data_IF_255620777973
#
_entry.id   IF_255620777973
#
_cell.length_a   1.000
_cell.length_b   1.000
_cell.length_c   1.000
_cell.angle_alpha   90.00
_cell.angle_beta   90.00
_cell.angle_gamma   90.00
#
_symmetry.space_group_name_H-M   'P 1'
#
loop_
_entity.id
_entity.type
_entity.pdbx_description
1 polymer ?
2 polymer ?
3 polymer ?
4 non-polymer ?
5 non-polymer ?
6 water ?
#
loop_
_entity_poly.entity_id
_entity_poly.type
_entity_poly.pdbx_seq_one_letter_code
_entity_poly.pdbx_strand_id
2 'polyribonucleotide' 'A(A2M)GCGCCAGAACU' ?
3 'polyribonucleotide' '(GTP)GCACCAUUGCACUCCGGUGCCAGUUGACGAGAUGGGGUUUAUCGAGAUUUCGGCGGAUGACUCCCGGUUGUUCAUCACAACCGCAAGCUUUUACUUAAAUCAUUAAGGUGACUUAGUGGACAAAGGUGAAAGUGUGAUGA' ?
#
# COMPACT_ATOMS: atom_id res chain seq x y z
N UNK A 7 -24.90 -36.64 55.88
CA UNK A 7 -26.16 -36.02 55.34
C UNK A 7 -25.87 -35.26 54.05
N UNK A 8 -26.22 -33.95 54.02
CA UNK A 8 -26.07 -33.12 52.81
C UNK A 8 -24.70 -32.44 52.72
N UNK A 9 -24.37 -31.94 51.54
CA UNK A 9 -23.09 -31.31 51.27
C UNK A 9 -23.15 -30.32 50.11
N UNK A 10 -22.28 -29.30 50.15
CA UNK A 10 -22.12 -28.36 49.05
C UNK A 10 -21.79 -29.08 47.74
N UNK A 11 -20.97 -30.12 47.86
CA UNK A 11 -20.50 -30.91 46.72
C UNK A 11 -21.37 -32.16 46.54
N UNK A 12 -21.75 -32.43 45.28
CA UNK A 12 -22.45 -33.66 44.94
C UNK A 12 -21.56 -34.62 44.17
N UNK A 13 -21.66 -35.90 44.52
CA UNK A 13 -20.88 -36.96 43.87
C UNK A 13 -21.71 -37.64 42.79
N UNK A 14 -21.25 -37.55 41.55
CA UNK A 14 -21.95 -38.19 40.43
C UNK A 14 -21.12 -39.36 39.92
N UNK A 15 -21.77 -40.49 39.66
CA UNK A 15 -21.13 -41.63 39.01
C UNK A 15 -22.01 -42.27 37.94
N UNK A 16 -21.56 -43.39 37.39
CA UNK A 16 -22.18 -44.03 36.23
C UNK A 16 -22.18 -43.14 34.99
N UNK A 17 -21.10 -42.38 34.83
CA UNK A 17 -20.93 -41.50 33.68
C UNK A 17 -20.20 -42.20 32.56
N UNK A 18 -20.52 -41.82 31.32
CA UNK A 18 -19.88 -42.41 30.14
C UNK A 18 -18.38 -42.16 30.12
N UNK A 19 -17.61 -43.24 30.23
CA UNK A 19 -16.16 -43.17 30.30
C UNK A 19 -15.50 -42.78 28.97
N UNK A 20 -16.25 -42.90 27.86
CA UNK A 20 -15.74 -42.58 26.52
C UNK A 20 -15.64 -41.08 26.22
N UNK A 21 -16.09 -40.24 27.14
CA UNK A 21 -16.09 -38.79 26.91
C UNK A 21 -14.89 -38.14 27.60
N UNK A 22 -14.18 -37.30 26.84
CA UNK A 22 -12.97 -36.65 27.33
C UNK A 22 -13.19 -35.62 28.43
N UNK A 23 -12.25 -35.58 29.37
CA UNK A 23 -12.29 -34.75 30.58
C UNK A 23 -12.98 -33.41 30.39
N UNK A 24 -12.50 -32.60 29.45
CA UNK A 24 -12.96 -31.23 29.28
C UNK A 24 -14.38 -31.14 28.72
N UNK A 25 -14.72 -32.02 27.78
CA UNK A 25 -16.07 -32.06 27.20
C UNK A 25 -17.10 -32.41 28.28
N UNK A 26 -16.80 -33.41 29.09
CA UNK A 26 -17.65 -33.83 30.20
C UNK A 26 -17.80 -32.71 31.22
N UNK A 27 -16.68 -32.04 31.52
CA UNK A 27 -16.64 -30.95 32.50
C UNK A 27 -17.49 -29.76 32.07
N UNK A 28 -17.68 -29.59 30.76
CA UNK A 28 -18.50 -28.51 30.23
C UNK A 28 -19.95 -28.92 30.03
N UNK A 29 -20.15 -30.16 29.57
CA UNK A 29 -21.50 -30.73 29.40
C UNK A 29 -22.24 -30.90 30.71
N UNK A 30 -21.51 -31.11 31.80
CA UNK A 30 -22.08 -31.13 33.14
C UNK A 30 -22.53 -29.73 33.53
N UNK A 31 -21.64 -28.76 33.34
CA UNK A 31 -21.89 -27.36 33.70
C UNK A 31 -23.14 -26.81 33.03
N UNK A 32 -23.45 -27.33 31.85
CA UNK A 32 -24.61 -26.90 31.06
C UNK A 32 -25.93 -27.10 31.81
N UNK A 33 -26.05 -28.24 32.47
CA UNK A 33 -27.32 -28.65 33.09
C UNK A 33 -27.44 -28.28 34.57
N UNK A 34 -26.32 -28.23 35.27
CA UNK A 34 -26.32 -27.94 36.70
C UNK A 34 -26.20 -26.44 37.02
N UNK A 35 -26.08 -25.63 35.97
CA UNK A 35 -25.94 -24.18 36.12
C UNK A 35 -27.25 -23.51 36.55
N UNK A 36 -28.38 -24.17 36.29
CA UNK A 36 -29.69 -23.63 36.66
C UNK A 36 -29.97 -23.72 38.16
N UNK A 37 -29.43 -24.76 38.80
CA UNK A 37 -29.67 -25.01 40.23
C UNK A 37 -28.94 -24.01 41.13
N UNK A 38 -27.88 -23.43 40.60
CA UNK A 38 -27.07 -22.45 41.32
C UNK A 38 -25.72 -22.28 40.66
N UNK A 39 -24.91 -21.36 41.19
CA UNK A 39 -23.58 -21.14 40.63
C UNK A 39 -22.61 -22.25 41.06
N UNK A 40 -21.92 -22.81 40.08
CA UNK A 40 -20.95 -23.87 40.30
C UNK A 40 -19.58 -23.23 40.51
N UNK A 41 -18.89 -23.64 41.58
CA UNK A 41 -17.53 -23.16 41.85
C UNK A 41 -16.51 -23.92 41.01
N UNK A 42 -16.62 -25.25 40.97
CA UNK A 42 -15.70 -26.10 40.21
C UNK A 42 -16.26 -27.50 40.00
N UNK A 43 -16.05 -28.05 38.80
CA UNK A 43 -16.38 -29.44 38.52
C UNK A 43 -15.08 -30.22 38.38
N UNK A 44 -14.91 -31.24 39.21
CA UNK A 44 -13.69 -32.03 39.23
C UNK A 44 -13.88 -33.37 38.54
N UNK A 45 -13.17 -33.56 37.44
CA UNK A 45 -13.22 -34.82 36.68
C UNK A 45 -11.80 -35.31 36.40
N UNK A 46 -11.55 -36.57 36.77
CA UNK A 46 -10.31 -37.26 36.45
C UNK A 46 -10.66 -38.41 35.52
N UNK A 47 -9.65 -39.16 35.08
CA UNK A 47 -9.89 -40.26 34.15
C UNK A 47 -9.08 -41.53 34.49
N UNK A 48 -8.45 -41.51 35.66
CA UNK A 48 -7.69 -42.65 36.16
C UNK A 48 -8.54 -43.91 36.33
N UNK A 49 -7.90 -45.02 36.67
CA UNK A 49 -8.62 -46.26 36.98
C UNK A 49 -9.52 -46.08 38.20
N UNK A 50 -9.07 -45.25 39.13
CA UNK A 50 -9.77 -45.01 40.39
C UNK A 50 -10.85 -43.94 40.26
N UNK A 51 -10.67 -42.98 39.35
CA UNK A 51 -11.54 -41.80 39.31
C UNK A 51 -12.37 -41.58 38.03
N UNK A 52 -12.42 -42.57 37.15
CA UNK A 52 -13.18 -42.43 35.90
C UNK A 52 -14.67 -42.68 36.10
N UNK A 53 -15.47 -42.13 35.19
CA UNK A 53 -16.93 -42.26 35.24
C UNK A 53 -17.57 -41.49 36.38
N UNK A 54 -16.79 -40.61 37.01
CA UNK A 54 -17.23 -39.86 38.18
C UNK A 54 -17.02 -38.37 37.98
N UNK A 55 -17.70 -37.57 38.80
CA UNK A 55 -17.58 -36.11 38.76
C UNK A 55 -17.83 -35.50 40.13
N UNK A 56 -17.32 -34.30 40.34
CA UNK A 56 -17.55 -33.56 41.57
C UNK A 56 -18.01 -32.13 41.29
N UNK A 57 -19.31 -31.98 41.02
CA UNK A 57 -19.89 -30.66 40.84
C UNK A 57 -20.05 -30.00 42.21
N UNK A 58 -19.31 -28.91 42.42
CA UNK A 58 -19.36 -28.19 43.69
C UNK A 58 -20.20 -26.92 43.53
N UNK A 59 -21.20 -26.78 44.39
CA UNK A 59 -22.03 -25.59 44.43
C UNK A 59 -21.67 -24.74 45.63
N UNK A 60 -21.78 -23.42 45.49
CA UNK A 60 -21.53 -22.52 46.62
C UNK A 60 -22.62 -22.68 47.70
N UNK A 61 -23.80 -23.10 47.26
CA UNK A 61 -24.94 -23.26 48.17
C UNK A 61 -25.41 -24.72 48.21
N UNK A 62 -25.63 -25.23 49.42
CA UNK A 62 -26.14 -26.59 49.64
C UNK A 62 -27.56 -26.71 49.09
N UNK A 63 -28.33 -25.62 49.19
CA UNK A 63 -29.64 -25.50 48.57
C UNK A 63 -29.62 -25.99 47.13
N UNK A 64 -28.63 -25.53 46.37
CA UNK A 64 -28.43 -25.91 44.97
C UNK A 64 -28.08 -27.38 44.82
N UNK A 65 -27.30 -27.89 45.76
CA UNK A 65 -26.88 -29.29 45.76
C UNK A 65 -28.04 -30.25 46.00
N UNK A 66 -28.97 -29.86 46.88
CA UNK A 66 -30.15 -30.66 47.18
C UNK A 66 -31.09 -30.74 45.98
N UNK A 67 -31.38 -29.57 45.38
CA UNK A 67 -32.24 -29.50 44.21
C UNK A 67 -31.68 -30.26 43.00
N UNK A 68 -30.36 -30.13 42.79
CA UNK A 68 -29.68 -30.83 41.71
C UNK A 68 -29.76 -32.34 41.90
N UNK A 69 -29.62 -32.80 43.15
CA UNK A 69 -29.71 -34.22 43.47
C UNK A 69 -31.10 -34.76 43.18
N UNK A 70 -32.11 -34.09 43.70
CA UNK A 70 -33.51 -34.49 43.53
C UNK A 70 -33.90 -34.59 42.06
N UNK A 71 -33.56 -33.56 41.29
CA UNK A 71 -34.03 -33.43 39.91
C UNK A 71 -33.26 -34.27 38.90
N UNK A 72 -31.93 -34.34 39.06
CA UNK A 72 -31.09 -34.97 38.03
C UNK A 72 -30.82 -36.46 38.25
N UNK A 73 -31.34 -37.01 39.35
CA UNK A 73 -31.16 -38.43 39.66
C UNK A 73 -31.78 -39.31 38.57
N UNK A 74 -30.97 -40.16 37.96
CA UNK A 74 -31.42 -41.07 36.91
C UNK A 74 -31.47 -40.47 35.53
N UNK A 75 -31.13 -39.19 35.42
CA UNK A 75 -31.15 -38.46 34.16
C UNK A 75 -30.19 -39.08 33.14
N UNK A 76 -30.65 -39.26 31.88
CA UNK A 76 -29.79 -39.81 30.83
C UNK A 76 -28.71 -38.83 30.40
N UNK A 77 -27.45 -39.22 30.58
CA UNK A 77 -26.31 -38.37 30.27
C UNK A 77 -25.32 -39.17 29.45
N UNK A 78 -25.19 -38.82 28.16
CA UNK A 78 -24.41 -39.58 27.20
C UNK A 78 -24.85 -41.05 27.14
N UNK A 79 -26.15 -41.26 26.98
CA UNK A 79 -26.76 -42.61 26.92
C UNK A 79 -26.71 -43.39 28.23
N UNK A 80 -26.25 -42.76 29.30
CA UNK A 80 -26.10 -43.43 30.60
C UNK A 80 -26.73 -42.65 31.75
N UNK A 81 -27.67 -43.29 32.48
CA UNK A 81 -28.33 -42.69 33.64
C UNK A 81 -27.36 -42.33 34.77
N UNK A 82 -27.53 -41.14 35.33
CA UNK A 82 -26.66 -40.63 36.38
C UNK A 82 -27.04 -41.16 37.76
N UNK A 83 -26.02 -41.36 38.59
CA UNK A 83 -26.22 -41.73 39.99
C UNK A 83 -25.61 -40.63 40.85
N UNK A 84 -26.47 -39.91 41.57
CA UNK A 84 -26.03 -38.75 42.34
C UNK A 84 -26.19 -38.94 43.85
N UNK A 85 -25.09 -38.77 44.57
CA UNK A 85 -25.08 -38.75 46.03
C UNK A 85 -24.56 -37.41 46.50
N UNK A 86 -24.44 -37.24 47.82
CA UNK A 86 -23.72 -36.12 48.39
C UNK A 86 -22.26 -36.51 48.56
N UNK A 87 -21.38 -35.51 48.65
CA UNK A 87 -19.98 -35.78 48.94
C UNK A 87 -19.86 -36.28 50.37
N UNK A 88 -19.12 -37.37 50.55
CA UNK A 88 -18.89 -37.96 51.86
C UNK A 88 -18.23 -36.98 52.82
N UNK A 89 -17.29 -36.19 52.29
CA UNK A 89 -16.65 -35.12 53.05
C UNK A 89 -16.62 -33.82 52.25
N UNK A 90 -16.47 -32.70 52.93
CA UNK A 90 -16.36 -31.39 52.30
C UNK A 90 -15.19 -31.31 51.32
N UNK A 91 -15.27 -30.36 50.40
CA UNK A 91 -14.18 -30.07 49.49
C UNK A 91 -13.36 -28.88 49.99
N UNK A 92 -12.11 -28.78 49.54
CA UNK A 92 -11.14 -27.79 50.04
C UNK A 92 -11.53 -26.33 49.81
N UNK A 93 -12.06 -26.01 48.63
CA UNK A 93 -12.48 -24.63 48.34
C UNK A 93 -13.70 -24.23 49.19
N UNK A 94 -14.23 -25.21 49.94
CA UNK A 94 -15.24 -24.96 50.98
C UNK A 94 -14.60 -25.10 52.36
N UNK A 95 -13.88 -26.20 52.58
CA UNK A 95 -13.25 -26.51 53.87
C UNK A 95 -12.21 -25.47 54.30
N UNK A 96 -11.45 -24.96 53.34
CA UNK A 96 -10.42 -23.95 53.60
C UNK A 96 -10.91 -22.56 53.23
N UNK D 7 -46.43 -30.46 9.58
CA UNK D 7 -46.49 -30.61 11.07
C UNK D 7 -45.14 -31.11 11.61
N UNK D 8 -44.97 -32.43 11.69
CA UNK D 8 -43.73 -33.01 12.24
C UNK D 8 -42.63 -33.17 11.20
N UNK D 9 -41.39 -33.23 11.68
CA UNK D 9 -40.19 -33.24 10.83
C UNK D 9 -39.06 -34.03 11.47
N UNK D 10 -38.17 -34.57 10.64
CA UNK D 10 -36.97 -35.28 11.12
C UNK D 10 -36.08 -34.36 11.95
N UNK D 11 -36.15 -33.05 11.67
CA UNK D 11 -35.29 -32.07 12.30
C UNK D 11 -36.08 -31.18 13.27
N UNK D 12 -35.51 -30.93 14.44
CA UNK D 12 -36.14 -30.05 15.42
C UNK D 12 -35.42 -28.71 15.55
N UNK D 13 -36.20 -27.63 15.44
CA UNK D 13 -35.67 -26.28 15.61
C UNK D 13 -35.64 -25.90 17.09
N UNK D 14 -34.45 -25.56 17.59
CA UNK D 14 -34.25 -25.20 18.99
C UNK D 14 -33.76 -23.75 19.11
N UNK D 15 -34.54 -22.91 19.80
CA UNK D 15 -34.12 -21.55 20.09
C UNK D 15 -34.10 -21.25 21.60
N UNK D 16 -33.93 -19.98 21.95
CA UNK D 16 -33.74 -19.53 23.34
C UNK D 16 -32.48 -20.14 23.99
N UNK D 17 -31.54 -20.56 23.15
CA UNK D 17 -30.25 -21.07 23.62
C UNK D 17 -29.37 -19.95 24.14
N UNK D 18 -28.40 -20.29 24.98
CA UNK D 18 -27.45 -19.31 25.51
C UNK D 18 -26.41 -18.93 24.46
N UNK D 19 -26.41 -17.66 24.10
CA UNK D 19 -25.55 -17.15 23.05
C UNK D 19 -24.07 -17.05 23.43
N UNK D 20 -23.80 -16.92 24.73
CA UNK D 20 -22.44 -16.75 25.25
C UNK D 20 -21.53 -17.98 25.08
N UNK D 21 -22.11 -19.11 24.69
CA UNK D 21 -21.38 -20.36 24.60
C UNK D 21 -20.83 -20.62 23.20
N UNK D 22 -19.58 -21.09 23.15
CA UNK D 22 -18.87 -21.40 21.90
C UNK D 22 -19.64 -22.35 20.98
N UNK D 23 -19.38 -22.24 19.68
CA UNK D 23 -20.07 -23.01 18.65
C UNK D 23 -19.90 -24.52 18.83
N UNK D 24 -18.68 -24.94 19.16
CA UNK D 24 -18.37 -26.36 19.24
C UNK D 24 -18.79 -26.99 20.56
N UNK D 25 -18.72 -26.21 21.65
CA UNK D 25 -19.19 -26.66 22.96
C UNK D 25 -20.70 -26.88 22.93
N UNK D 26 -21.43 -25.87 22.46
CA UNK D 26 -22.89 -25.93 22.36
C UNK D 26 -23.32 -27.14 21.51
N UNK D 27 -22.61 -27.36 20.41
CA UNK D 27 -22.85 -28.50 19.55
C UNK D 27 -22.67 -29.81 20.33
N UNK D 28 -21.63 -29.88 21.14
CA UNK D 28 -21.31 -31.09 21.90
C UNK D 28 -22.20 -31.31 23.11
N UNK D 29 -22.57 -30.22 23.78
CA UNK D 29 -23.46 -30.28 24.94
C UNK D 29 -24.88 -30.69 24.56
N UNK D 30 -25.32 -30.30 23.38
CA UNK D 30 -26.64 -30.68 22.87
C UNK D 30 -26.72 -32.18 22.57
N UNK D 31 -25.63 -32.75 22.08
CA UNK D 31 -25.59 -34.18 21.77
C UNK D 31 -25.58 -35.01 23.04
N UNK D 32 -25.02 -34.45 24.11
CA UNK D 32 -24.96 -35.11 25.42
C UNK D 32 -26.33 -35.50 25.94
N UNK D 33 -27.36 -34.75 25.52
CA UNK D 33 -28.72 -34.97 26.00
C UNK D 33 -29.62 -35.62 24.96
N UNK D 34 -29.52 -35.16 23.71
CA UNK D 34 -30.40 -35.64 22.65
C UNK D 34 -30.02 -37.01 22.07
N UNK D 35 -28.93 -37.59 22.57
CA UNK D 35 -28.45 -38.89 22.12
C UNK D 35 -29.21 -40.08 22.72
N UNK D 36 -30.22 -39.78 23.55
CA UNK D 36 -31.06 -40.82 24.15
C UNK D 36 -32.33 -41.10 23.34
N UNK D 37 -32.79 -40.11 22.60
CA UNK D 37 -34.03 -40.22 21.82
C UNK D 37 -33.83 -41.03 20.55
N UNK D 38 -32.58 -41.05 20.07
CA UNK D 38 -32.22 -41.76 18.85
C UNK D 38 -30.88 -41.28 18.37
N UNK D 39 -30.48 -41.71 17.17
CA UNK D 39 -29.19 -41.28 16.62
C UNK D 39 -29.32 -39.96 15.86
N UNK D 40 -28.39 -39.06 16.15
CA UNK D 40 -28.38 -37.73 15.56
C UNK D 40 -27.41 -37.72 14.37
N UNK D 41 -27.92 -37.29 13.22
CA UNK D 41 -27.12 -37.22 12.00
C UNK D 41 -26.19 -36.01 11.99
N UNK D 42 -26.72 -34.84 12.37
CA UNK D 42 -25.94 -33.61 12.47
C UNK D 42 -26.65 -32.58 13.34
N UNK D 43 -25.87 -31.88 14.15
CA UNK D 43 -26.36 -30.72 14.91
C UNK D 43 -25.74 -29.46 14.29
N UNK D 44 -26.59 -28.56 13.79
CA UNK D 44 -26.12 -27.34 13.17
C UNK D 44 -26.25 -26.12 14.08
N UNK D 45 -25.12 -25.46 14.31
CA UNK D 45 -25.03 -24.28 15.15
C UNK D 45 -24.22 -23.19 14.45
N UNK D 46 -24.76 -21.98 14.40
CA UNK D 46 -24.06 -20.81 13.90
C UNK D 46 -24.20 -19.68 14.91
N UNK D 47 -23.37 -18.64 14.77
CA UNK D 47 -23.37 -17.52 15.72
C UNK D 47 -23.62 -16.18 15.04
N UNK D 48 -24.10 -16.21 13.80
CA UNK D 48 -24.46 -15.00 13.08
C UNK D 48 -25.68 -14.34 13.71
N UNK D 49 -25.87 -13.04 13.45
CA UNK D 49 -27.02 -12.29 13.97
C UNK D 49 -28.35 -13.01 13.72
N UNK D 50 -28.46 -13.62 12.54
CA UNK D 50 -29.66 -14.32 12.12
C UNK D 50 -29.80 -15.70 12.77
N UNK D 51 -28.68 -16.32 13.12
CA UNK D 51 -28.67 -17.73 13.54
C UNK D 51 -28.15 -18.03 14.95
N UNK D 52 -27.83 -16.99 15.73
CA UNK D 52 -27.31 -17.17 17.08
C UNK D 52 -28.42 -17.52 18.07
N UNK D 53 -28.09 -18.34 19.05
CA UNK D 53 -29.05 -18.83 20.03
C UNK D 53 -30.06 -19.77 19.42
N UNK D 54 -29.65 -20.49 18.39
CA UNK D 54 -30.51 -21.41 17.66
C UNK D 54 -29.75 -22.67 17.30
N UNK D 55 -30.47 -23.78 17.17
CA UNK D 55 -29.86 -25.06 16.81
C UNK D 55 -30.79 -25.88 15.92
N UNK D 56 -30.18 -26.74 15.11
CA UNK D 56 -30.91 -27.70 14.30
C UNK D 56 -30.35 -29.08 14.56
N UNK D 57 -31.10 -29.88 15.32
CA UNK D 57 -30.75 -31.26 15.58
C UNK D 57 -31.51 -32.16 14.61
N UNK D 58 -30.77 -32.89 13.79
CA UNK D 58 -31.37 -33.78 12.78
C UNK D 58 -31.37 -35.22 13.29
N UNK D 59 -32.57 -35.80 13.37
CA UNK D 59 -32.74 -37.20 13.74
C UNK D 59 -33.04 -38.05 12.52
N UNK D 60 -32.61 -39.31 12.57
CA UNK D 60 -32.87 -40.27 11.48
C UNK D 60 -34.37 -40.52 11.30
N UNK D 61 -35.09 -40.67 12.42
CA UNK D 61 -36.52 -40.97 12.40
C UNK D 61 -37.31 -39.86 13.08
N UNK D 62 -38.46 -39.51 12.50
CA UNK D 62 -39.36 -38.48 13.05
C UNK D 62 -39.83 -38.88 14.44
N UNK D 63 -40.01 -40.19 14.63
CA UNK D 63 -40.36 -40.77 15.92
C UNK D 63 -39.48 -40.23 17.05
N UNK D 64 -38.17 -40.22 16.82
CA UNK D 64 -37.20 -39.71 17.79
C UNK D 64 -37.27 -38.19 18.00
N UNK D 65 -37.58 -37.46 16.93
CA UNK D 65 -37.69 -36.00 16.98
C UNK D 65 -38.88 -35.56 17.83
N UNK D 66 -39.99 -36.29 17.68
CA UNK D 66 -41.22 -36.02 18.42
C UNK D 66 -41.00 -36.13 19.93
N UNK D 67 -40.31 -37.18 20.37
CA UNK D 67 -39.99 -37.37 21.79
C UNK D 67 -39.02 -36.33 22.30
N UNK D 68 -38.05 -35.95 21.45
CA UNK D 68 -37.10 -34.90 21.77
C UNK D 68 -37.80 -33.57 22.00
N UNK D 69 -38.74 -33.24 21.11
CA UNK D 69 -39.57 -32.05 21.23
C UNK D 69 -40.39 -32.08 22.52
N UNK D 70 -41.03 -33.22 22.78
CA UNK D 70 -41.92 -33.37 23.94
C UNK D 70 -41.18 -33.37 25.28
N UNK D 71 -40.11 -34.15 25.37
CA UNK D 71 -39.37 -34.30 26.63
C UNK D 71 -38.51 -33.09 26.98
N UNK D 72 -37.81 -32.53 26.00
CA UNK D 72 -36.83 -31.48 26.25
C UNK D 72 -37.38 -30.06 26.23
N UNK D 73 -38.66 -29.93 25.90
CA UNK D 73 -39.31 -28.62 25.91
C UNK D 73 -39.17 -27.96 27.28
N UNK D 74 -38.77 -26.69 27.29
CA UNK D 74 -38.64 -25.90 28.51
C UNK D 74 -37.45 -26.27 29.39
N UNK D 75 -36.57 -27.12 28.87
CA UNK D 75 -35.42 -27.61 29.62
C UNK D 75 -34.41 -26.49 29.90
N UNK D 76 -34.07 -26.29 31.19
CA UNK D 76 -33.05 -25.30 31.52
C UNK D 76 -31.68 -25.76 31.05
N UNK D 77 -31.07 -24.97 30.18
CA UNK D 77 -29.85 -25.35 29.47
C UNK D 77 -28.94 -24.14 29.37
N UNK D 78 -27.85 -24.15 30.14
CA UNK D 78 -26.96 -22.99 30.33
C UNK D 78 -27.73 -21.79 30.91
N UNK D 79 -28.57 -22.05 31.91
CA UNK D 79 -29.43 -21.05 32.56
C UNK D 79 -30.60 -20.56 31.70
N UNK D 80 -30.95 -21.32 30.67
CA UNK D 80 -32.06 -20.93 29.79
C UNK D 80 -33.00 -22.08 29.42
N UNK D 81 -34.31 -21.90 29.66
CA UNK D 81 -35.32 -22.85 29.19
C UNK D 81 -35.39 -22.92 27.66
N UNK D 82 -35.15 -24.10 27.13
CA UNK D 82 -35.18 -24.35 25.69
C UNK D 82 -36.59 -24.28 25.11
N UNK D 83 -36.71 -23.70 23.94
CA UNK D 83 -37.95 -23.73 23.17
C UNK D 83 -37.71 -24.55 21.92
N UNK D 84 -38.51 -25.61 21.75
CA UNK D 84 -38.32 -26.52 20.62
C UNK D 84 -39.54 -26.55 19.71
N UNK D 85 -39.27 -26.51 18.40
CA UNK D 85 -40.28 -26.64 17.37
C UNK D 85 -39.81 -27.69 16.37
N UNK D 86 -40.66 -28.03 15.41
CA UNK D 86 -40.24 -28.78 14.24
C UNK D 86 -39.70 -27.81 13.21
N UNK D 87 -38.63 -28.23 12.52
CA UNK D 87 -38.11 -27.45 11.39
C UNK D 87 -39.19 -27.33 10.32
N UNK D 88 -39.40 -26.11 9.83
CA UNK D 88 -40.42 -25.83 8.84
C UNK D 88 -40.27 -26.68 7.58
N UNK D 89 -39.02 -26.82 7.12
CA UNK D 89 -38.74 -27.57 5.90
C UNK D 89 -37.73 -28.70 6.15
N UNK D 90 -37.85 -29.76 5.35
CA UNK D 90 -36.98 -30.93 5.42
C UNK D 90 -35.50 -30.59 5.28
N UNK D 91 -34.66 -31.33 6.01
CA UNK D 91 -33.22 -31.14 5.97
C UNK D 91 -32.59 -31.67 4.68
N UNK D 92 -31.45 -31.10 4.31
CA UNK D 92 -30.73 -31.47 3.10
C UNK D 92 -30.24 -32.91 3.14
N UNK D 93 -29.65 -33.30 4.27
CA UNK D 93 -29.19 -34.67 4.50
C UNK D 93 -30.38 -35.67 4.48
N UNK D 94 -31.59 -35.14 4.70
CA UNK D 94 -32.82 -35.93 4.69
C UNK D 94 -33.47 -35.94 3.30
N UNK D 95 -33.70 -34.76 2.73
CA UNK D 95 -34.33 -34.62 1.42
C UNK D 95 -33.48 -35.22 0.30
N UNK D 96 -32.19 -34.89 0.29
CA UNK D 96 -31.26 -35.42 -0.71
C UNK D 96 -30.62 -36.71 -0.22
N UNK G 7 45.02 11.63 -32.24
CA UNK G 7 45.18 13.09 -32.51
C UNK G 7 43.83 13.74 -32.76
N UNK G 8 43.59 14.21 -34.02
CA UNK G 8 42.33 14.84 -34.39
C UNK G 8 41.17 13.86 -34.44
N UNK G 9 39.97 14.35 -34.16
CA UNK G 9 38.76 13.52 -34.14
C UNK G 9 37.56 14.27 -34.72
N UNK G 10 36.59 13.53 -35.24
CA UNK G 10 35.34 14.11 -35.73
C UNK G 10 34.59 14.88 -34.65
N UNK G 11 34.76 14.44 -33.40
CA UNK G 11 34.08 15.00 -32.24
C UNK G 11 35.03 15.83 -31.38
N UNK G 12 34.56 17.01 -30.96
CA UNK G 12 35.33 17.84 -30.03
C UNK G 12 34.73 17.86 -28.62
N UNK G 13 35.60 17.82 -27.63
CA UNK G 13 35.21 17.81 -26.23
C UNK G 13 35.38 19.22 -25.63
N UNK G 14 34.26 19.82 -25.24
CA UNK G 14 34.27 21.16 -24.66
C UNK G 14 33.93 21.09 -23.18
N UNK G 15 34.76 21.72 -22.35
CA UNK G 15 34.48 21.84 -20.92
C UNK G 15 34.57 23.28 -20.43
N UNK G 16 34.49 23.49 -19.11
CA UNK G 16 34.39 24.81 -18.49
C UNK G 16 33.14 25.59 -18.94
N UNK G 17 32.10 24.85 -19.33
CA UNK G 17 30.82 25.45 -19.70
C UNK G 17 30.02 25.80 -18.45
N UNK G 18 29.18 26.84 -18.56
CA UNK G 18 28.32 27.25 -17.46
C UNK G 18 27.26 26.19 -17.15
N UNK G 19 27.26 25.71 -15.92
CA UNK G 19 26.39 24.61 -15.51
C UNK G 19 24.94 25.03 -15.24
N UNK G 20 24.73 26.34 -15.06
CA UNK G 20 23.41 26.90 -14.74
C UNK G 20 22.42 26.87 -15.91
N UNK G 21 22.90 26.50 -17.10
CA UNK G 21 22.09 26.59 -18.31
C UNK G 21 21.42 25.27 -18.66
N UNK G 22 20.13 25.34 -18.98
CA UNK G 22 19.31 24.18 -19.33
C UNK G 22 19.92 23.34 -20.46
N UNK G 23 19.62 22.04 -20.44
CA UNK G 23 20.16 21.06 -21.38
C UNK G 23 19.83 21.39 -22.84
N UNK G 24 18.60 21.83 -23.10
CA UNK G 24 18.17 22.10 -24.47
C UNK G 24 18.67 23.45 -24.95
N UNK G 25 18.69 24.44 -24.05
CA UNK G 25 19.17 25.78 -24.38
C UNK G 25 20.65 25.74 -24.76
N UNK G 26 21.46 25.10 -23.91
CA UNK G 26 22.90 24.93 -24.17
C UNK G 26 23.15 24.24 -25.51
N UNK G 27 22.38 23.19 -25.77
CA UNK G 27 22.49 22.42 -27.01
C UNK G 27 22.18 23.28 -28.24
N UNK G 28 21.23 24.20 -28.10
CA UNK G 28 20.88 25.11 -29.19
C UNK G 28 21.88 26.27 -29.33
N UNK G 29 22.31 26.80 -28.19
CA UNK G 29 23.28 27.91 -28.15
C UNK G 29 24.64 27.54 -28.75
N UNK G 30 25.02 26.27 -28.63
CA UNK G 30 26.26 25.79 -29.22
C UNK G 30 26.10 25.59 -30.73
N UNK G 31 24.91 25.15 -31.14
CA UNK G 31 24.61 24.95 -32.55
C UNK G 31 24.48 26.29 -33.28
N UNK G 32 24.37 27.37 -32.50
CA UNK G 32 24.33 28.73 -33.02
C UNK G 32 25.70 29.14 -33.50
N UNK G 33 26.74 28.59 -32.87
CA UNK G 33 28.10 29.01 -33.15
C UNK G 33 28.87 28.01 -34.03
N UNK G 34 28.74 26.72 -33.74
CA UNK G 34 29.54 25.71 -34.41
C UNK G 34 29.03 25.27 -35.79
N UNK G 35 27.83 25.70 -36.17
CA UNK G 35 27.24 25.32 -37.44
C UNK G 35 27.98 25.90 -38.66
N UNK G 36 28.77 26.95 -38.43
CA UNK G 36 29.52 27.61 -39.50
C UNK G 36 30.74 26.81 -39.97
N UNK G 37 31.34 26.06 -39.04
CA UNK G 37 32.56 25.30 -39.33
C UNK G 37 32.30 24.09 -40.22
N UNK G 38 31.03 23.73 -40.35
CA UNK G 38 30.60 22.54 -41.07
C UNK G 38 29.34 22.01 -40.40
N UNK G 39 28.68 21.05 -41.03
CA UNK G 39 27.44 20.52 -40.49
C UNK G 39 27.69 19.64 -39.26
N UNK G 40 26.81 19.77 -38.28
CA UNK G 40 26.92 19.02 -37.03
C UNK G 40 25.92 17.87 -37.03
N UNK G 41 26.39 16.69 -36.68
CA UNK G 41 25.56 15.50 -36.62
C UNK G 41 24.72 15.45 -35.33
N UNK G 42 25.38 15.69 -34.18
CA UNK G 42 24.70 15.77 -32.89
C UNK G 42 25.54 16.46 -31.83
N UNK G 43 24.88 17.13 -30.89
CA UNK G 43 25.55 17.73 -29.74
C UNK G 43 25.04 17.04 -28.48
N UNK G 44 25.93 16.36 -27.78
CA UNK G 44 25.56 15.56 -26.61
C UNK G 44 25.79 16.32 -25.30
N UNK G 45 24.70 16.60 -24.62
CA UNK G 45 24.71 17.36 -23.37
C UNK G 45 24.04 16.58 -22.24
N UNK G 46 24.72 16.51 -21.11
CA UNK G 46 24.17 15.90 -19.90
C UNK G 46 24.47 16.80 -18.70
N UNK G 47 23.72 16.61 -17.61
CA UNK G 47 23.85 17.47 -16.44
C UNK G 47 24.22 16.70 -15.16
N UNK G 48 24.49 15.41 -15.30
CA UNK G 48 24.95 14.58 -14.18
C UNK G 48 26.30 15.05 -13.65
N UNK G 49 26.58 14.73 -12.39
CA UNK G 49 27.83 15.14 -11.72
C UNK G 49 29.07 14.91 -12.59
N UNK G 50 29.16 13.73 -13.19
CA UNK G 50 30.29 13.35 -14.02
C UNK G 50 30.31 14.07 -15.37
N UNK G 51 29.14 14.50 -15.85
CA UNK G 51 29.00 15.03 -17.21
C UNK G 51 28.51 16.49 -17.32
N UNK G 52 28.47 17.20 -16.21
CA UNK G 52 28.03 18.60 -16.23
C UNK G 52 29.17 19.54 -16.60
N UNK G 53 28.82 20.62 -17.30
CA UNK G 53 29.81 21.58 -17.78
C UNK G 53 30.60 21.11 -18.99
N UNK G 54 30.18 19.99 -19.56
CA UNK G 54 30.84 19.41 -20.73
C UNK G 54 29.84 19.18 -21.87
N UNK G 55 30.36 19.14 -23.09
CA UNK G 55 29.55 18.86 -24.27
C UNK G 55 30.37 18.13 -25.32
N UNK G 56 29.69 17.41 -26.20
CA UNK G 56 30.35 16.75 -27.32
C UNK G 56 29.68 17.17 -28.62
N UNK G 57 30.43 17.90 -29.44
CA UNK G 57 29.94 18.31 -30.77
C UNK G 57 30.52 17.36 -31.81
N UNK G 58 29.63 16.67 -32.51
CA UNK G 58 30.05 15.68 -33.52
C UNK G 58 29.90 16.25 -34.93
N UNK G 59 31.03 16.65 -35.50
CA UNK G 59 31.08 17.15 -36.87
C UNK G 59 31.22 15.99 -37.84
N UNK G 60 30.66 16.15 -39.05
CA UNK G 60 30.81 15.14 -40.10
C UNK G 60 32.26 15.02 -40.56
N UNK G 61 32.95 16.15 -40.64
CA UNK G 61 34.32 16.19 -41.13
C UNK G 61 35.30 16.65 -40.06
N UNK G 62 36.45 15.99 -39.99
CA UNK G 62 37.53 16.34 -39.05
C UNK G 62 38.00 17.77 -39.30
N UNK G 63 38.00 18.16 -40.58
CA UNK G 63 38.28 19.52 -41.03
C UNK G 63 37.54 20.53 -40.17
N UNK G 64 36.22 20.33 -40.04
CA UNK G 64 35.35 21.19 -39.24
C UNK G 64 35.77 21.23 -37.78
N UNK G 65 36.12 20.06 -37.25
CA UNK G 65 36.47 19.92 -35.85
C UNK G 65 37.77 20.65 -35.49
N UNK G 66 38.73 20.62 -36.42
CA UNK G 66 40.02 21.28 -36.21
C UNK G 66 39.90 22.81 -36.25
N UNK G 67 39.14 23.32 -37.21
CA UNK G 67 38.86 24.76 -37.28
C UNK G 67 38.14 25.26 -36.03
N UNK G 68 37.10 24.54 -35.62
CA UNK G 68 36.31 24.88 -34.44
C UNK G 68 37.15 24.91 -33.16
N UNK G 69 38.12 23.99 -33.08
CA UNK G 69 39.03 23.93 -31.93
C UNK G 69 39.95 25.15 -31.90
N UNK G 70 40.47 25.53 -33.08
CA UNK G 70 41.43 26.63 -33.19
C UNK G 70 40.79 28.01 -33.00
N UNK G 71 39.51 28.13 -33.33
CA UNK G 71 38.78 29.39 -33.22
C UNK G 71 38.20 29.60 -31.83
N UNK G 72 37.33 28.67 -31.42
CA UNK G 72 36.48 28.86 -30.25
C UNK G 72 37.18 28.62 -28.91
N UNK G 73 38.43 28.18 -28.97
CA UNK G 73 39.25 28.00 -27.78
C UNK G 73 39.27 29.27 -26.94
N UNK G 74 38.84 29.17 -25.70
CA UNK G 74 38.85 30.31 -24.78
C UNK G 74 37.73 31.30 -25.00
N UNK G 75 36.80 30.97 -25.89
CA UNK G 75 35.68 31.85 -26.22
C UNK G 75 34.74 32.00 -25.01
N UNK G 76 34.52 33.26 -24.55
CA UNK G 76 33.61 33.54 -23.45
C UNK G 76 32.17 33.22 -23.83
N UNK G 77 31.54 32.36 -23.02
CA UNK G 77 30.26 31.77 -23.35
C UNK G 77 29.49 31.58 -22.03
N UNK G 78 28.39 32.31 -21.89
CA UNK G 78 27.67 32.42 -20.63
C UNK G 78 28.63 32.84 -19.49
N UNK G 79 29.44 33.85 -19.77
CA UNK G 79 30.43 34.42 -18.83
C UNK G 79 31.62 33.51 -18.50
N UNK G 80 31.76 32.41 -19.25
CA UNK G 80 32.84 31.45 -19.02
C UNK G 80 33.61 31.11 -20.30
N UNK G 81 34.95 31.26 -20.27
CA UNK G 81 35.80 30.93 -21.41
C UNK G 81 35.83 29.43 -21.69
N UNK G 82 35.59 29.06 -22.95
CA UNK G 82 35.55 27.66 -23.36
C UNK G 82 36.92 27.00 -23.32
N UNK G 83 36.92 25.68 -23.25
CA UNK G 83 38.14 24.89 -23.30
C UNK G 83 37.88 23.65 -24.13
N UNK G 84 38.53 23.56 -25.28
CA UNK G 84 38.25 22.51 -26.25
C UNK G 84 39.42 21.54 -26.45
N UNK G 85 39.07 20.27 -26.62
CA UNK G 85 40.01 19.23 -27.02
C UNK G 85 39.35 18.40 -28.12
N UNK G 86 40.07 17.42 -28.65
CA UNK G 86 39.44 16.40 -29.49
C UNK G 86 38.91 15.30 -28.57
N UNK G 87 37.92 14.55 -29.06
CA UNK G 87 37.43 13.38 -28.35
C UNK G 87 38.53 12.33 -28.30
N UNK G 88 38.72 11.73 -27.12
CA UNK G 88 39.74 10.71 -26.91
C UNK G 88 39.48 9.47 -27.77
N UNK G 89 38.21 9.15 -27.95
CA UNK G 89 37.78 8.06 -28.84
C UNK G 89 36.64 8.53 -29.74
N UNK G 90 36.44 7.81 -30.84
CA UNK G 90 35.39 8.13 -31.80
C UNK G 90 34.00 7.97 -31.20
N UNK G 91 33.05 8.77 -31.68
CA UNK G 91 31.65 8.65 -31.27
C UNK G 91 30.96 7.46 -31.93
N UNK G 92 29.95 6.92 -31.26
CA UNK G 92 29.18 5.76 -31.74
C UNK G 92 28.57 6.01 -33.12
N UNK G 93 28.02 7.19 -33.31
CA UNK G 93 27.44 7.60 -34.60
C UNK G 93 28.49 7.66 -35.70
N UNK G 94 29.74 7.89 -35.32
CA UNK G 94 30.88 7.91 -36.24
C UNK G 94 31.42 6.49 -36.46
N UNK G 95 31.72 5.79 -35.37
CA UNK G 95 32.31 4.45 -35.41
C UNK G 95 31.39 3.40 -36.03
N UNK G 96 30.10 3.44 -35.65
CA UNK G 96 29.11 2.49 -36.17
C UNK G 96 28.45 3.04 -37.44
N UNK J 7 27.00 59.38 -31.37
CA UNK J 7 27.78 58.16 -31.68
C UNK J 7 27.40 56.98 -30.77
N UNK J 8 28.22 56.71 -29.73
CA UNK J 8 28.04 55.56 -28.84
C UNK J 8 26.74 55.60 -28.05
N UNK J 9 26.15 54.42 -27.84
CA UNK J 9 24.88 54.31 -27.14
C UNK J 9 24.83 53.06 -26.26
N UNK J 10 24.03 53.12 -25.20
CA UNK J 10 23.82 51.97 -24.31
C UNK J 10 23.31 50.74 -25.05
N UNK J 11 22.64 50.98 -26.18
CA UNK J 11 22.01 49.94 -26.98
C UNK J 11 22.80 49.72 -28.27
N UNK J 12 23.03 48.46 -28.62
CA UNK J 12 23.67 48.12 -29.89
C UNK J 12 22.69 47.46 -30.87
N UNK J 13 22.62 48.01 -32.08
CA UNK J 13 21.78 47.47 -33.14
C UNK J 13 22.52 46.38 -33.89
N UNK J 14 21.97 45.17 -33.86
CA UNK J 14 22.58 44.03 -34.54
C UNK J 14 21.69 43.56 -35.69
N UNK J 15 22.23 43.60 -36.91
CA UNK J 15 21.50 43.07 -38.07
C UNK J 15 22.30 42.01 -38.84
N UNK J 16 21.72 41.55 -39.95
CA UNK J 16 22.24 40.40 -40.72
C UNK J 16 22.18 39.11 -39.89
N UNK J 17 21.13 38.97 -39.10
CA UNK J 17 20.91 37.77 -38.29
C UNK J 17 20.06 36.76 -39.06
N UNK J 18 20.22 35.49 -38.73
CA UNK J 18 19.48 34.41 -39.37
C UNK J 18 17.99 34.49 -39.05
N UNK J 19 17.17 34.67 -40.09
CA UNK J 19 15.75 34.93 -39.93
C UNK J 19 14.89 33.68 -39.67
N UNK J 20 15.48 32.50 -39.88
CA UNK J 20 14.77 31.24 -39.66
C UNK J 20 14.73 30.82 -38.19
N UNK J 21 15.49 31.53 -37.36
CA UNK J 21 15.60 31.20 -35.93
C UNK J 21 14.53 31.89 -35.10
N UNK J 22 13.95 31.13 -34.18
CA UNK J 22 12.84 31.59 -33.35
C UNK J 22 13.21 32.73 -32.40
N UNK J 23 12.21 33.51 -32.02
CA UNK J 23 12.40 34.70 -31.17
C UNK J 23 13.14 34.41 -29.87
N UNK J 24 12.71 33.37 -29.15
CA UNK J 24 13.27 33.09 -27.82
C UNK J 24 14.65 32.44 -27.90
N UNK J 25 14.84 31.56 -28.86
CA UNK J 25 16.14 30.93 -29.09
C UNK J 25 17.19 31.98 -29.42
N UNK J 26 16.87 32.88 -30.34
CA UNK J 26 17.74 33.98 -30.72
C UNK J 26 18.04 34.88 -29.53
N UNK J 27 17.00 35.22 -28.78
CA UNK J 27 17.11 36.09 -27.61
C UNK J 27 18.03 35.50 -26.54
N UNK J 28 17.95 34.19 -26.34
CA UNK J 28 18.79 33.52 -25.35
C UNK J 28 20.18 33.20 -25.87
N UNK J 29 20.29 32.97 -27.19
CA UNK J 29 21.58 32.73 -27.84
C UNK J 29 22.46 33.98 -27.84
N UNK J 30 21.83 35.13 -28.05
CA UNK J 30 22.53 36.41 -28.03
C UNK J 30 23.01 36.77 -26.63
N UNK J 31 22.25 36.33 -25.62
CA UNK J 31 22.64 36.56 -24.24
C UNK J 31 23.84 35.70 -23.87
N UNK J 32 23.91 34.51 -24.45
CA UNK J 32 25.01 33.57 -24.23
C UNK J 32 26.37 34.21 -24.50
N UNK J 33 26.44 35.01 -25.56
CA UNK J 33 27.67 35.64 -25.98
C UNK J 33 27.94 36.93 -25.21
N UNK J 34 27.01 37.89 -25.30
CA UNK J 34 27.26 39.25 -24.83
C UNK J 34 27.30 39.44 -23.31
N UNK J 35 26.94 38.39 -22.57
CA UNK J 35 26.94 38.44 -21.10
C UNK J 35 28.29 38.84 -20.52
N UNK J 36 29.37 38.46 -21.20
CA UNK J 36 30.74 38.75 -20.75
C UNK J 36 31.08 40.24 -20.77
N UNK J 37 30.55 40.96 -21.75
CA UNK J 37 30.88 42.37 -21.97
C UNK J 37 30.37 43.28 -20.85
N UNK J 38 29.22 42.93 -20.28
CA UNK J 38 28.66 43.67 -19.16
C UNK J 38 27.28 43.17 -18.78
N UNK J 39 26.51 44.04 -18.13
CA UNK J 39 25.14 43.72 -17.75
C UNK J 39 24.20 43.99 -18.93
N UNK J 40 23.47 42.97 -19.34
CA UNK J 40 22.45 43.11 -20.38
C UNK J 40 21.09 43.33 -19.72
N UNK J 41 20.45 44.45 -20.04
CA UNK J 41 19.17 44.81 -19.44
C UNK J 41 17.97 44.19 -20.17
N UNK J 42 18.01 44.22 -21.50
CA UNK J 42 16.94 43.64 -22.33
C UNK J 42 17.44 43.40 -23.76
N UNK J 43 16.98 42.29 -24.35
CA UNK J 43 17.25 42.00 -25.76
C UNK J 43 15.95 42.00 -26.54
N UNK J 44 15.73 43.04 -27.32
CA UNK J 44 14.50 43.21 -28.09
C UNK J 44 14.56 42.53 -29.44
N UNK J 45 13.70 41.53 -29.64
CA UNK J 45 13.65 40.76 -30.88
C UNK J 45 12.21 40.70 -31.41
N UNK J 46 12.05 41.04 -32.68
CA UNK J 46 10.79 40.88 -33.39
C UNK J 46 11.02 40.10 -34.68
N UNK J 47 9.94 39.55 -35.24
CA UNK J 47 10.03 38.81 -36.49
C UNK J 47 9.13 39.42 -37.58
N UNK J 48 8.74 40.68 -37.36
CA UNK J 48 7.93 41.42 -38.32
C UNK J 48 8.75 41.82 -39.55
N UNK J 49 8.07 42.09 -40.65
CA UNK J 49 8.71 42.47 -41.92
C UNK J 49 9.76 43.57 -41.76
N UNK J 50 9.51 44.49 -40.83
CA UNK J 50 10.38 45.64 -40.61
C UNK J 50 11.52 45.32 -39.63
N UNK J 51 11.28 44.40 -38.71
CA UNK J 51 12.19 44.17 -37.59
C UNK J 51 12.83 42.78 -37.51
N UNK J 52 12.59 41.95 -38.53
CA UNK J 52 13.21 40.62 -38.58
C UNK J 52 14.70 40.72 -38.93
N UNK J 53 15.47 39.72 -38.49
CA UNK J 53 16.91 39.69 -38.71
C UNK J 53 17.69 40.73 -37.92
N UNK J 54 17.01 41.37 -36.98
CA UNK J 54 17.59 42.45 -36.20
C UNK J 54 17.39 42.26 -34.70
N UNK J 55 18.31 42.81 -33.91
CA UNK J 55 18.22 42.73 -32.46
C UNK J 55 18.75 44.00 -31.78
N UNK J 56 18.22 44.28 -30.59
CA UNK J 56 18.66 45.40 -29.78
C UNK J 56 19.12 44.90 -28.42
N UNK J 57 20.42 44.71 -28.27
CA UNK J 57 20.99 44.33 -26.97
C UNK J 57 21.27 45.63 -26.20
N UNK J 58 20.64 45.75 -25.04
CA UNK J 58 20.76 46.96 -24.21
C UNK J 58 21.71 46.71 -23.05
N UNK J 59 22.79 47.49 -23.02
CA UNK J 59 23.78 47.40 -21.95
C UNK J 59 23.59 48.53 -20.94
N UNK J 60 23.86 48.23 -19.66
CA UNK J 60 23.74 49.22 -18.59
C UNK J 60 24.80 50.32 -18.74
N UNK J 61 26.02 49.92 -19.10
CA UNK J 61 27.10 50.88 -19.32
C UNK J 61 27.51 50.91 -20.79
N UNK J 62 27.82 52.11 -21.28
CA UNK J 62 28.27 52.31 -22.67
C UNK J 62 29.58 51.56 -22.90
N UNK J 63 30.42 51.55 -21.87
CA UNK J 63 31.70 50.83 -21.89
C UNK J 63 31.52 49.37 -22.32
N UNK J 64 30.41 48.76 -21.91
CA UNK J 64 30.07 47.39 -22.29
C UNK J 64 29.57 47.29 -23.72
N UNK J 65 28.89 48.33 -24.19
CA UNK J 65 28.32 48.36 -25.53
C UNK J 65 29.39 48.55 -26.60
N UNK J 66 30.41 49.33 -26.26
CA UNK J 66 31.54 49.58 -27.16
C UNK J 66 32.33 48.29 -27.41
N UNK J 67 32.79 47.66 -26.32
CA UNK J 67 33.49 46.37 -26.39
C UNK J 67 32.74 45.34 -27.22
N UNK J 68 31.42 45.29 -27.03
CA UNK J 68 30.55 44.39 -27.77
C UNK J 68 30.63 44.63 -29.27
N UNK J 69 30.60 45.90 -29.66
CA UNK J 69 30.72 46.30 -31.06
C UNK J 69 32.13 46.04 -31.59
N UNK J 70 33.14 46.34 -30.76
CA UNK J 70 34.54 46.14 -31.13
C UNK J 70 34.84 44.67 -31.38
N UNK J 71 34.38 43.80 -30.49
CA UNK J 71 34.75 42.40 -30.53
C UNK J 71 33.87 41.55 -31.46
N UNK J 72 32.56 41.56 -31.22
CA UNK J 72 31.67 40.63 -31.92
C UNK J 72 31.38 41.00 -33.38
N UNK J 73 31.94 42.13 -33.84
CA UNK J 73 31.75 42.58 -35.22
C UNK J 73 32.12 41.48 -36.22
N UNK J 74 31.22 41.22 -37.17
CA UNK J 74 31.45 40.23 -38.21
C UNK J 74 31.44 38.78 -37.76
N UNK J 75 31.22 38.55 -36.47
CA UNK J 75 31.19 37.21 -35.89
C UNK J 75 30.11 36.33 -36.53
N UNK J 76 30.50 35.14 -37.03
CA UNK J 76 29.55 34.22 -37.64
C UNK J 76 28.63 33.60 -36.58
N UNK J 77 27.34 33.83 -36.75
CA UNK J 77 26.34 33.50 -35.75
C UNK J 77 25.11 32.94 -36.47
N UNK J 78 24.90 31.64 -36.35
CA UNK J 78 23.92 30.89 -37.14
C UNK J 78 24.25 30.98 -38.64
N UNK J 79 25.52 30.76 -38.97
CA UNK J 79 26.03 30.76 -40.35
C UNK J 79 26.24 32.15 -40.97
N UNK J 80 25.70 33.18 -40.34
CA UNK J 80 25.77 34.54 -40.88
C UNK J 80 26.59 35.49 -39.99
N UNK J 81 27.48 36.30 -40.61
CA UNK J 81 28.31 37.26 -39.88
C UNK J 81 27.49 38.44 -39.36
N UNK J 82 27.66 38.74 -38.08
CA UNK J 82 26.89 39.81 -37.44
C UNK J 82 27.36 41.19 -37.86
N UNK J 83 26.42 42.13 -37.97
CA UNK J 83 26.76 43.53 -38.20
C UNK J 83 26.25 44.37 -37.04
N UNK J 84 27.17 45.04 -36.34
CA UNK J 84 26.84 45.80 -35.14
C UNK J 84 27.08 47.29 -35.29
N UNK J 85 26.02 48.07 -35.11
CA UNK J 85 26.09 49.52 -35.01
C UNK J 85 25.55 49.95 -33.65
N UNK J 86 25.77 51.21 -33.28
CA UNK J 86 25.12 51.79 -32.12
C UNK J 86 23.69 52.18 -32.47
N UNK J 87 22.79 52.09 -31.49
CA UNK J 87 21.40 52.49 -31.69
C UNK J 87 21.34 53.98 -31.97
N UNK J 88 20.59 54.35 -33.01
CA UNK J 88 20.45 55.75 -33.42
C UNK J 88 19.97 56.65 -32.29
N UNK J 89 19.07 56.13 -31.44
CA UNK J 89 18.50 56.87 -30.33
C UNK J 89 18.57 56.07 -29.02
N UNK J 90 18.48 56.77 -27.90
CA UNK J 90 18.49 56.13 -26.58
C UNK J 90 17.27 55.25 -26.37
N UNK J 91 17.45 54.16 -25.62
CA UNK J 91 16.37 53.22 -25.33
C UNK J 91 15.47 53.70 -24.19
N UNK J 92 14.22 53.24 -24.24
CA UNK J 92 13.17 53.64 -23.29
C UNK J 92 13.52 53.29 -21.84
N UNK J 93 14.12 52.12 -21.64
CA UNK J 93 14.54 51.68 -20.30
C UNK J 93 15.70 52.53 -19.76
N UNK J 94 16.44 53.17 -20.66
CA UNK J 94 17.55 54.04 -20.30
C UNK J 94 17.04 55.47 -20.08
#
# INVERSE_FOLDING_TARGET
MAVPETRPNHTIYINNLNEKIKKDELKKSLHAIFSRFGQILDILVSRSLKMRGQAFVIFKEVSSATNALRSMQGFPFYDKPMRIQYAKTDSDIIAKMK
MAVPETRPNHTIYINNLNEKIKKDELKKSLHAIFSRFGQILDILVSRSLKMRGQAFVIFKEVSSATNALRSMQGFPFYDKPMRIQYAKTDSDIIAKMK
MAVPETRPNHTIYINNLNEKIKKDELKKSLHAIFSRFGQILDILVSRSLKMRGQAFVIFKEVSSATNALRSMQGFPFYDKPMRIQYAKTDSDIIAKMK
MAVPETRPNHTIYINNLNEKIKKDELKKSLHAIFSRFGQILDILVSRSLKMRGQAFVIFKEVSSATNALRSMQGFPFYDKPMRIQYAKTDSDIIAKMK
#
